data_IF_065244682291
#
_entry.id   IF_065244682291
#
_cell.length_a   1.000
_cell.length_b   1.000
_cell.length_c   1.000
_cell.angle_alpha   90.00
_cell.angle_beta   90.00
_cell.angle_gamma   90.00
#
_symmetry.space_group_name_H-M   'P 1'
#
loop_
_entity.id
_entity.type
_entity.pdbx_description
1 polymer ?
#
# COMPACT_ATOMS: atom_id res chain seq x y z
N UNK A 1 14.90 20.55 1.13
CA UNK A 1 14.53 19.10 0.76
C UNK A 1 15.26 18.57 1.92
N UNK A 2 14.48 17.84 2.65
CA UNK A 2 15.33 16.81 3.93
C UNK A 2 15.85 15.68 2.86
N UNK A 3 16.71 14.74 3.81
CA UNK A 3 17.15 13.63 3.22
C UNK A 3 15.94 12.88 2.90
N UNK A 4 15.95 12.05 1.38
CA UNK A 4 14.76 11.55 1.32
C UNK A 4 14.89 9.64 1.87
N UNK A 5 15.85 9.70 2.25
CA UNK A 5 15.86 8.23 3.34
C UNK A 5 16.61 8.76 4.66
N UNK A 6 15.89 8.56 5.83
CA UNK A 6 16.76 8.37 6.89
C UNK A 6 16.93 7.23 7.84
N UNK A 7 17.72 7.18 8.32
CA UNK A 7 18.25 5.66 8.82
C UNK A 7 18.05 4.60 7.63
N UNK A 8 17.47 3.20 8.68
CA UNK A 8 17.34 2.34 7.50
C UNK A 8 15.71 2.31 7.29
N UNK A 9 15.98 1.96 5.54
CA UNK A 9 14.63 2.55 4.85
C UNK A 9 13.86 0.66 4.80
N UNK A 10 12.67 0.67 4.94
CA UNK A 10 11.51 -0.71 3.78
C UNK A 10 10.80 0.18 3.03
N UNK A 11 10.43 -0.94 1.89
CA UNK A 11 9.39 -0.52 0.94
C UNK A 11 8.37 -1.11 1.52
N UNK A 12 7.18 -1.09 1.78
CA UNK A 12 5.43 -1.13 2.07
C UNK A 12 5.14 -1.22 0.37
N UNK A 13 4.11 -2.02 0.28
CA UNK A 13 3.79 -2.54 -1.14
C UNK A 13 2.16 -2.88 -0.15
N UNK A 14 1.38 -2.64 -0.50
CA UNK A 14 -0.02 -2.27 0.35
C UNK A 14 -1.35 -2.92 -0.48
N UNK A 15 -1.59 -3.75 -0.67
CA UNK A 15 -2.74 -4.89 -1.14
C UNK A 15 -2.57 -4.55 -2.65
N UNK A 16 -1.50 -4.98 -3.11
CA UNK A 16 -1.65 -5.02 -4.91
C UNK A 16 -1.86 -6.95 -5.03
N UNK A 17 -3.62 -6.95 -4.41
CA UNK A 17 -4.00 -7.65 -4.25
C UNK A 17 -4.83 -8.17 -6.02
N UNK A 18 -5.89 -9.42 -6.78
CA UNK A 18 -6.55 -9.63 -7.59
C UNK A 18 -7.61 -8.33 -7.34
N UNK A 19 -8.16 -8.99 -5.94
CA UNK A 19 -9.96 -7.95 -5.79
C UNK A 19 -9.62 -6.36 -6.30
N UNK A 20 -8.55 -5.65 -6.00
CA UNK A 20 -8.07 -4.66 -5.86
C UNK A 20 -7.62 -3.99 -7.23
N UNK A 21 -6.77 -4.89 -8.06
CA UNK A 21 -5.87 -4.48 -9.05
C UNK A 21 -6.36 -4.83 -10.58
N UNK A 22 -7.37 -6.29 -10.49
CA UNK A 22 -7.71 -6.74 -11.86
C UNK A 22 -9.32 -5.75 -11.99
N UNK A 23 -9.44 -4.83 -13.62
CA UNK A 23 -9.86 -4.29 -13.55
C UNK A 23 -11.90 -5.12 -13.82
N UNK A 24 -11.40 -6.25 -13.67
CA UNK A 24 -13.03 -6.80 -13.60
C UNK A 24 -13.64 -7.27 -12.25
N UNK A 25 -12.69 -7.33 -11.59
CA UNK A 25 -12.57 -7.02 -9.77
C UNK A 25 -14.19 -5.93 -9.42
N UNK A 26 -14.25 -6.79 -8.32
CA UNK A 26 -15.68 -6.16 -8.03
C UNK A 26 -15.41 -5.05 -6.74
N UNK A 27 -14.38 -4.73 -6.02
CA UNK A 27 -13.04 -3.60 -5.70
C UNK A 27 -12.31 -3.64 -5.86
N UNK A 28 -12.23 -3.14 -7.52
CA UNK A 28 -10.80 -2.39 -8.27
C UNK A 28 -10.77 -1.12 -8.04
N UNK A 29 -9.75 -0.36 -7.93
CA UNK A 29 -9.07 0.56 -7.38
C UNK A 29 -9.03 1.16 -8.63
N UNK A 30 -8.87 2.30 -9.13
CA UNK A 30 -9.07 3.31 -10.42
C UNK A 30 -7.76 3.26 -10.44
N UNK A 31 -7.15 2.29 -11.92
CA UNK A 31 -5.40 2.47 -12.44
C UNK A 31 -4.56 1.94 -11.54
N UNK A 32 -5.43 0.79 -10.97
CA UNK A 32 -3.97 0.56 -10.35
C UNK A 32 -3.77 -0.60 -10.86
N UNK A 33 -4.18 -1.12 -11.35
CA UNK A 33 -3.25 -2.14 -12.97
C UNK A 33 -2.24 -1.73 -13.78
N UNK A 34 -2.45 -0.02 -13.74
CA UNK A 34 -1.47 0.44 -14.27
C UNK A 34 0.27 0.94 -14.02
N UNK A 35 -0.06 1.00 -12.25
CA UNK A 35 0.90 1.19 -11.69
C UNK A 35 1.86 0.46 -11.35
N UNK A 36 1.16 -1.09 -11.31
CA UNK A 36 1.88 -2.65 -11.33
C UNK A 36 3.28 -2.58 -11.92
N UNK A 37 3.49 -1.96 -13.05
CA UNK A 37 4.54 -2.47 -13.98
C UNK A 37 5.83 -1.56 -13.18
N UNK A 38 5.38 -0.11 -12.52
CA UNK A 38 6.24 1.06 -11.83
C UNK A 38 6.52 0.26 -10.11
N UNK A 39 5.65 -0.20 -9.78
CA UNK A 39 5.48 -0.82 -8.15
C UNK A 39 7.03 -1.84 -8.59
N UNK A 40 6.69 -2.40 -9.75
CA UNK A 40 7.62 -3.97 -9.72
C UNK A 40 9.13 -3.52 -9.91
N UNK A 41 9.43 -2.26 -10.66
CA UNK A 41 10.43 -1.64 -10.49
C UNK A 41 11.08 -1.15 -9.52
N UNK A 42 10.45 -0.35 -8.52
CA UNK A 42 10.89 -0.31 -6.90
C UNK A 42 11.33 -1.65 -6.58
N UNK A 43 10.12 -2.70 -6.38
CA UNK A 43 10.09 -3.51 -5.54
C UNK A 43 12.11 -4.53 -6.00
N UNK A 44 11.89 -4.49 -7.39
CA UNK A 44 13.55 -4.97 -8.05
C UNK A 44 14.54 -4.15 -7.13
N UNK A 45 14.99 -3.03 -7.12
CA UNK A 45 15.48 -1.80 -7.07
C UNK A 45 15.56 -2.00 -5.11
N UNK A 46 14.45 -1.83 -4.89
CA UNK A 46 14.75 -2.21 -3.22
C UNK A 46 15.18 -3.38 -2.56
N UNK A 47 15.27 -4.62 -2.94
CA UNK A 47 15.49 -6.21 -3.27
C UNK A 47 17.11 -5.97 -3.44
N UNK A 48 17.56 -5.44 -4.39
CA UNK A 48 19.06 -5.29 -4.75
C UNK A 48 19.40 -4.16 -3.96
N UNK A 49 18.95 -3.18 -3.51
CA UNK A 49 19.48 -2.34 -2.64
C UNK A 49 19.72 -3.38 -0.96
N UNK A 50 18.91 -4.20 -0.61
CA UNK A 50 19.16 -5.06 0.32
C UNK A 50 18.17 -4.59 1.29
N UNK A 51 17.21 -3.93 1.10
CA UNK A 51 16.25 -2.69 1.74
C UNK A 51 15.03 -4.14 1.82
N UNK A 52 14.90 -4.37 3.46
CA UNK A 52 13.07 -5.30 3.18
C UNK A 52 12.04 -4.95 2.92
N UNK A 53 11.37 -5.72 1.87
CA UNK A 53 10.24 -5.15 1.04
C UNK A 53 8.97 -6.53 1.60
N UNK A 54 8.14 -5.35 2.31
CA UNK A 54 6.90 -6.09 2.74
C UNK A 54 5.64 -5.68 1.74
N UNK A 55 5.28 -6.70 2.29
CA UNK A 55 3.96 -7.10 1.06
C UNK A 55 2.87 -7.51 2.24
N UNK A 56 1.44 -6.00 1.95
CA UNK A 56 0.29 -6.59 2.99
C UNK A 56 -0.63 -6.84 2.16
N UNK A 57 -1.80 -7.52 2.56
CA UNK A 57 -2.89 -8.67 2.36
C UNK A 57 -4.16 -8.13 2.99
N UNK A 58 -5.01 -7.56 2.87
CA UNK A 58 -6.37 -7.73 3.26
C UNK A 58 -6.66 -8.62 3.33
N UNK A 59 -7.28 -9.22 4.42
CA UNK A 59 -7.78 -10.67 4.49
C UNK A 59 -9.41 -10.72 5.31
N UNK A 60 -10.52 -11.46 4.80
CA UNK A 60 -11.30 -11.80 5.26
C UNK A 60 -11.72 -12.83 5.46
N UNK A 61 -12.73 -13.22 6.93
CA UNK A 61 -12.96 -15.04 6.61
C UNK A 61 -14.24 -14.47 6.02
N UNK A 62 -14.63 -16.12 5.61
CA UNK A 62 -15.55 -16.46 4.82
C UNK A 62 -17.09 -15.97 5.82
N UNK A 63 -17.37 -15.61 4.73
CA UNK A 63 -19.18 -14.44 5.42
C UNK A 63 -19.03 -13.20 6.30
N UNK A 64 -17.55 -12.70 6.24
CA UNK A 64 -17.66 -11.51 6.47
C UNK A 64 -17.62 -11.09 7.97
N UNK A 65 -17.24 -12.32 8.95
CA UNK A 65 -17.65 -12.01 10.49
C UNK A 65 -16.42 -11.00 10.66
N UNK A 66 -15.65 -10.93 10.12
CA UNK A 66 -14.31 -9.61 11.04
C UNK A 66 -14.45 -8.68 9.99
N UNK A 67 -15.07 -8.50 9.03
CA UNK A 67 -15.09 -7.05 8.01
C UNK A 67 -15.06 -6.41 8.83
N UNK A 68 -16.34 -6.09 10.08
CA UNK A 68 -16.61 -5.00 10.50
C UNK A 68 -18.02 -3.73 9.73
N UNK A 69 -17.50 -2.78 10.04
CA UNK A 69 -18.22 -1.75 9.19
C UNK A 69 -17.44 -1.68 8.02
N UNK A 70 -16.90 -2.26 6.92
CA UNK A 70 -15.86 -2.38 5.81
C UNK A 70 -17.56 -2.87 4.93
N UNK A 71 -18.14 -4.27 5.63
CA UNK A 71 -19.17 -4.20 4.50
C UNK A 71 -20.68 -3.61 4.71
N UNK A 72 -20.16 -2.63 5.49
CA UNK A 72 -21.62 -1.80 6.12
C UNK A 72 -21.78 -0.81 4.94
N UNK A 73 -23.65 -1.13 4.25
CA UNK A 73 -23.97 -0.65 3.22
C UNK A 73 -23.57 1.03 3.91
N UNK A 74 -23.80 1.55 4.79
CA UNK A 74 -24.14 3.14 4.90
C UNK A 74 -22.61 3.28 5.58
N UNK A 75 -21.17 2.97 5.20
CA UNK A 75 -19.86 3.29 5.59
C UNK A 75 -19.63 4.21 4.40
N UNK A 76 -20.10 4.70 3.66
CA UNK A 76 -19.61 5.47 2.40
C UNK A 76 -18.92 5.34 1.85
N UNK A 77 -18.15 4.53 1.76
CA UNK A 77 -17.24 3.79 1.32
C UNK A 77 -17.61 4.03 -0.21
N UNK A 78 -16.59 4.58 -1.53
CA UNK A 78 -16.79 4.33 -3.21
C UNK A 78 -16.46 2.55 -3.11
N UNK A 79 -16.79 2.01 -3.84
CA UNK A 79 -16.39 0.80 -5.11
C UNK A 79 -16.80 1.24 -6.39
N UNK A 80 -16.10 1.07 -7.20
CA UNK A 80 -16.15 1.15 -8.74
C UNK A 80 -17.18 0.30 -8.68
N UNK A 81 -18.63 0.93 -9.39
CA UNK A 81 -19.66 0.24 -10.16
C UNK A 81 -20.59 0.29 -8.86
N UNK A 82 -20.23 0.64 -7.35
CA UNK A 82 -21.59 0.80 -6.13
C UNK A 82 -21.75 2.27 -6.18
N UNK A 83 -23.01 2.31 -6.22
CA UNK A 83 -23.99 3.78 -5.37
C UNK A 83 -24.00 3.57 -4.03
N UNK A 84 -24.58 4.88 -3.93
CA UNK A 84 -24.47 4.89 -2.47
C UNK A 84 -25.58 3.46 -1.45
N UNK A 85 -26.21 3.33 -2.23
CA UNK A 85 -27.09 2.36 -1.74
C UNK A 85 -26.84 0.70 -2.52
N UNK A 86 -25.23 0.45 -3.06
CA UNK A 86 -25.05 -0.85 -3.26
C UNK A 86 -24.36 -1.62 -2.29
N UNK A 87 -24.52 -3.01 -2.22
CA UNK A 87 -24.13 -3.68 -1.21
C UNK A 87 -22.60 -3.89 -1.45
N UNK A 88 -21.59 -3.11 -0.45
CA UNK A 88 -19.94 -3.37 -0.69
C UNK A 88 -20.29 -5.10 -1.12
N UNK A 89 -19.20 -5.55 -2.03
CA UNK A 89 -18.85 -6.91 -2.42
C UNK A 89 -17.85 -7.23 -1.70
N UNK A 90 -17.86 -8.67 -1.69
CA UNK A 90 -17.22 -9.88 -0.60
C UNK A 90 -16.00 -9.25 -1.26
N UNK A 91 -15.21 -9.33 -0.82
CA UNK A 91 -13.83 -9.07 -1.35
C UNK A 91 -12.28 -9.87 -0.39
N UNK A 92 -11.39 -9.64 -0.98
CA UNK A 92 -10.04 -10.25 0.43
C UNK A 92 -10.41 -11.59 0.90
N UNK A 93 -12.29 -12.30 0.23
CA UNK A 93 -12.15 -13.50 1.12
C UNK A 93 -10.77 -14.68 1.21
N UNK A 94 -10.52 -15.14 2.60
CA UNK A 94 -9.70 -16.23 2.55
C UNK A 94 -9.59 -17.27 1.60
N UNK A 95 -8.87 -17.94 1.06
CA UNK A 95 -8.80 -19.08 0.08
C UNK A 95 -9.30 -18.74 -1.06
N UNK A 96 -9.40 -17.35 -1.84
CA UNK A 96 -10.10 -17.27 -3.33
C UNK A 96 -8.60 -16.59 -3.75
N UNK A 97 -8.71 -16.51 -5.27
CA UNK A 97 -7.65 -15.71 -6.09
C UNK A 97 -7.33 -14.32 -5.76
N UNK A 98 -8.46 -13.95 -5.19
CA UNK A 98 -8.82 -12.00 -5.03
C UNK A 98 -7.60 -11.77 -3.85
N UNK A 99 -7.56 -12.52 -3.20
CA UNK A 99 -6.77 -12.41 -1.63
C UNK A 99 -5.54 -12.11 -2.64
N UNK A 100 -5.18 -13.28 -3.77
CA UNK A 100 -4.01 -13.17 -3.81
C UNK A 100 -2.97 -12.15 -4.46
N UNK A 101 -1.42 -11.71 -4.03
CA UNK A 101 -0.75 -10.67 -4.58
C UNK A 101 -0.74 -10.57 -6.08
N UNK A 102 -1.16 -9.89 -7.10
CA UNK A 102 -0.74 -10.20 -8.46
C UNK A 102 0.31 -10.69 -9.20
N UNK A 103 0.62 -11.60 -9.77
CA UNK A 103 1.08 -12.33 -10.52
C UNK A 103 2.62 -11.67 -10.83
N UNK A 104 2.54 -10.18 -11.55
CA UNK A 104 3.49 -9.67 -11.78
C UNK A 104 4.56 -9.17 -10.44
N UNK A 105 4.29 -9.05 -9.14
CA UNK A 105 4.22 -8.22 -7.86
C UNK A 105 4.95 -9.56 -7.31
N UNK A 106 4.57 -11.15 -7.42
CA UNK A 106 5.01 -12.08 -6.68
C UNK A 106 6.05 -11.95 -5.69
N UNK A 107 5.60 -12.13 -4.75
CA UNK A 107 6.47 -11.94 -3.28
C UNK A 107 7.68 -13.11 -3.34
N UNK A 108 8.66 -13.02 -3.28
CA UNK A 108 9.88 -13.88 -3.13
C UNK A 108 9.98 -14.37 -1.67
N UNK A 109 10.31 -15.40 -1.32
CA UNK A 109 10.68 -16.25 -0.15
C UNK A 109 11.55 -15.77 1.18
N UNK A 110 12.31 -14.56 0.61
CA UNK A 110 12.64 -13.64 1.64
C UNK A 110 12.26 -11.90 1.91
N UNK A 111 10.79 -11.69 1.32
CA UNK A 111 9.82 -10.64 1.38
C UNK A 111 9.31 -10.88 2.67
N UNK A 112 8.92 -10.18 3.46
CA UNK A 112 7.66 -9.96 4.61
C UNK A 112 6.64 -9.98 3.73
N UNK A 113 5.64 -10.74 4.93
CA UNK A 113 4.14 -10.33 4.24
C UNK A 113 3.36 -10.12 5.59
N UNK A 114 2.58 -9.31 5.90
CA UNK A 114 1.35 -8.67 6.84
C UNK A 114 -0.58 -9.08 5.75
N UNK A 115 -0.46 -10.06 6.81
CA UNK A 115 -1.81 -10.10 6.85
C UNK A 115 -2.58 -9.28 7.59
N UNK A 116 -3.66 -8.58 7.05
CA UNK A 116 -4.63 -7.55 8.23
C UNK A 116 -6.11 -7.73 7.69
N UNK A 117 -6.80 -7.18 8.88
CA UNK A 117 -8.07 -7.12 8.59
C UNK A 117 -8.28 -5.76 8.97
N UNK A 118 -7.96 -4.59 8.71
CA UNK A 118 -8.61 -3.41 9.07
C UNK A 118 -7.56 -2.61 7.75
N UNK A 119 -7.85 -1.09 7.50
CA UNK A 119 -7.32 -0.10 6.52
C UNK A 119 -5.53 -0.02 6.88
N UNK A 120 -5.50 0.37 8.43
CA UNK A 120 -3.78 0.51 8.37
C UNK A 120 -3.35 -1.20 8.66
N UNK A 121 -1.91 -0.69 7.94
CA UNK A 121 -1.50 -1.80 8.40
C UNK A 121 -0.80 -1.91 9.35
N UNK A 122 -1.13 -1.27 10.59
CA UNK A 122 -0.55 -1.23 11.95
C UNK A 122 -1.14 -2.14 13.01
N UNK A 123 -3.06 -1.69 12.51
CA UNK A 123 -3.87 -2.34 13.44
C UNK A 123 -3.96 -3.71 13.56
N UNK A 124 -3.71 -4.12 14.65
CA UNK A 124 -3.87 -5.63 14.50
C UNK A 124 -2.84 -6.30 14.01
N UNK A 125 -1.56 -5.94 13.26
CA UNK A 125 -0.57 -6.52 12.82
C UNK A 125 0.15 -6.98 13.73
N UNK A 126 1.34 -7.85 13.15
CA UNK A 126 2.81 -7.41 13.62
C UNK A 126 3.68 -6.38 12.88
N UNK A 127 3.03 -5.81 12.19
CA UNK A 127 4.13 -5.04 11.57
C UNK A 127 5.10 -4.02 12.31
N UNK A 128 4.53 -3.18 13.11
CA UNK A 128 5.31 -2.63 14.21
C UNK A 128 6.42 -3.43 14.75
N UNK A 129 5.90 -4.58 15.27
CA UNK A 129 7.23 -5.27 15.44
C UNK A 129 8.60 -5.56 14.90
N UNK A 130 7.99 -6.13 13.89
CA UNK A 130 9.01 -6.41 12.63
C UNK A 130 10.24 -4.95 12.07
N UNK A 131 9.06 -3.70 11.95
CA UNK A 131 9.76 -2.71 11.97
C UNK A 131 11.00 -2.32 13.28
N UNK A 132 10.69 -2.28 14.18
CA UNK A 132 11.38 -2.23 15.21
C UNK A 132 11.99 -2.90 14.85
N UNK A 133 12.15 -4.37 14.82
CA UNK A 133 13.33 -5.58 15.54
C UNK A 133 14.39 -5.60 13.65
N UNK A 134 13.91 -4.39 12.87
CA UNK A 134 14.80 -4.15 11.45
C UNK A 134 15.38 -3.04 11.50
N UNK A 135 14.86 -1.98 12.73
CA UNK A 135 15.66 -0.65 13.15
C UNK A 135 15.74 0.24 11.91
N UNK A 136 13.66 -0.22 11.25
CA UNK A 136 13.58 0.95 10.25
C UNK A 136 13.22 1.69 10.25
N UNK A 137 13.90 3.41 10.03
CA UNK A 137 13.32 4.42 10.35
C UNK A 137 12.57 5.01 9.05
N UNK A 138 12.30 5.15 7.88
CA UNK A 138 12.02 5.52 6.52
C UNK A 138 11.34 4.34 5.84
N UNK A 139 9.89 4.73 5.52
CA UNK A 139 8.86 4.10 4.78
C UNK A 139 8.74 4.35 3.57
N UNK A 140 8.92 3.93 2.86
CA UNK A 140 8.67 4.01 0.88
C UNK A 140 7.56 3.50 1.05
N UNK A 141 6.59 3.74 1.02
CA UNK A 141 4.71 3.59 0.55
C UNK A 141 4.48 3.58 -0.54
N UNK A 142 3.73 2.15 -1.25
CA UNK A 142 2.99 1.87 -2.63
C UNK A 142 1.86 1.05 -2.14
N UNK A 143 1.14 1.26 -3.30
CA UNK A 143 -0.43 0.44 -3.69
C UNK A 143 -1.71 0.78 -3.33
N UNK A 144 -2.92 0.50 -2.93
CA UNK A 144 -3.65 0.62 -3.02
C UNK A 144 -4.68 0.45 -1.72
N UNK A 145 -5.64 0.78 -1.41
CA UNK A 145 -6.53 2.03 -2.25
C UNK A 145 -5.46 3.39 -1.63
N UNK A 146 -5.06 4.54 -1.94
CA UNK A 146 -4.64 5.19 -1.71
C UNK A 146 -5.59 6.37 -0.54
N UNK A 147 -6.73 6.49 -0.92
CA UNK A 147 -7.43 7.51 -0.16
C UNK A 147 -7.73 5.95 1.40
N UNK A 148 -7.78 4.69 1.48
CA UNK A 148 -8.23 3.92 2.31
C UNK A 148 -6.64 3.40 2.94
N UNK A 149 -6.88 2.06 2.63
CA UNK A 149 -5.46 1.47 3.19
C UNK A 149 -3.62 2.25 3.18
N UNK A 150 -3.79 3.29 2.57
CA UNK A 150 -2.21 3.53 2.11
C UNK A 150 -2.38 4.76 2.94
N UNK A 151 -3.73 5.91 3.06
CA UNK A 151 -4.07 6.64 3.91
C UNK A 151 -3.62 6.56 5.56
N UNK A 152 -4.49 5.42 5.76
CA UNK A 152 -4.95 4.95 7.10
C UNK A 152 -3.62 4.82 7.82
N UNK A 153 -2.36 3.92 6.94
CA UNK A 153 -1.43 3.59 7.57
C UNK A 153 -0.38 4.22 7.09
N UNK A 154 -0.32 5.71 6.20
CA UNK A 154 0.46 6.77 6.57
C UNK A 154 0.34 7.56 7.49
N UNK A 155 -1.02 7.78 8.22
CA UNK A 155 -1.60 8.30 9.22
C UNK A 155 -0.87 8.14 10.35
N UNK A 156 -0.86 6.48 10.61
CA UNK A 156 -0.05 5.34 11.80
C UNK A 156 0.92 5.56 11.81
N UNK A 157 1.66 5.49 10.52
CA UNK A 157 3.19 5.61 10.97
C UNK A 157 3.90 6.72 10.78
N UNK A 158 3.29 8.71 10.22
CA UNK A 158 3.31 9.55 11.18
C UNK A 158 3.89 9.63 12.34
N UNK A 159 2.27 9.08 13.04
CA UNK A 159 2.07 8.99 14.55
C UNK A 159 3.01 8.01 15.45
N UNK A 160 3.60 7.33 15.03
CA UNK A 160 4.83 6.50 15.48
C UNK A 160 6.38 7.08 14.51
N UNK A 161 6.21 8.03 14.44
CA UNK A 161 7.49 8.63 14.24
C UNK A 161 8.58 8.46 13.24
N UNK A 162 7.78 7.34 12.24
CA UNK A 162 8.52 7.04 10.88
C UNK A 162 8.74 7.70 10.07
N UNK A 163 9.54 8.42 9.45
CA UNK A 163 9.75 8.94 7.77
C UNK A 163 8.81 8.47 6.88
N UNK A 164 7.79 9.31 6.52
CA UNK A 164 7.41 8.14 5.57
C UNK A 164 6.96 8.92 3.97
N UNK A 165 7.49 8.04 3.12
CA UNK A 165 7.83 8.77 1.62
C UNK A 165 6.89 8.25 0.54
N UNK A 166 5.69 8.44 0.35
CA UNK A 166 4.82 8.02 -0.24
C UNK A 166 5.12 8.06 -1.91
N UNK A 167 5.47 7.69 -2.76
CA UNK A 167 5.42 7.24 -4.06
C UNK A 167 4.26 7.86 -4.68
N UNK A 168 3.60 9.09 -5.17
CA UNK A 168 2.30 9.52 -5.81
C UNK A 168 1.89 8.93 -6.83
N UNK A 169 3.16 8.29 -8.38
CA UNK A 169 3.22 7.66 -8.95
C UNK A 169 3.27 6.19 -8.92
N UNK A 170 2.91 5.67 -8.08
CA UNK A 170 2.99 4.15 -7.15
C UNK A 170 1.91 3.80 -6.44
N UNK A 171 1.17 4.81 -6.32
CA UNK A 171 -0.65 4.55 -6.03
C UNK A 171 -1.70 4.90 -6.65
N UNK A 172 -2.84 4.16 -6.19
CA UNK A 172 -3.96 4.46 -7.02
C UNK A 172 -4.92 4.11 -5.85
N UNK A 173 -6.25 5.21 -6.15
CA UNK A 173 -7.65 5.16 -5.15
C UNK A 173 -8.86 4.33 -5.69
N UNK A 174 -9.88 4.46 -4.56
CA UNK A 174 -11.25 4.21 -5.24
C UNK A 174 -11.56 5.09 -6.53
N UNK A 175 -11.60 5.95 -6.74
CA UNK A 175 -11.53 7.29 -7.84
C UNK A 175 -10.28 8.14 -8.33
N UNK A 176 -10.30 8.65 -9.14
CA UNK A 176 -9.20 9.78 -9.37
C UNK A 176 -9.14 10.59 -8.53
N UNK A 177 -10.41 11.20 -8.36
CA UNK A 177 -11.16 12.41 -7.18
C UNK A 177 -9.73 12.23 -5.96
N UNK A 178 -10.69 11.00 -5.62
CA UNK A 178 -10.49 10.54 -4.21
C UNK A 178 -8.69 10.15 -3.85
N UNK A 179 -8.23 9.89 -5.08
CA UNK A 179 -6.52 9.48 -4.56
C UNK A 179 -6.10 10.87 -4.95
N UNK A 180 -5.92 11.93 -6.02
CA UNK A 180 -5.51 13.64 -5.78
C UNK A 180 -5.62 13.68 -4.65
N UNK A 181 -7.16 13.64 -3.66
CA UNK A 181 -7.24 14.42 -2.67
C UNK A 181 -6.32 13.41 -1.06
N UNK A 182 -6.34 12.29 -1.72
CA UNK A 182 -5.60 11.22 -0.53
C UNK A 182 -4.07 11.91 -0.89
N UNK A 183 -3.41 11.70 -2.39
CA UNK A 183 -2.07 12.30 -1.80
C UNK A 183 -2.06 13.81 -1.13
N UNK A 184 -2.86 14.47 -1.30
CA UNK A 184 -2.18 16.01 -0.89
C UNK A 184 -2.53 15.85 0.39
N UNK A 185 -3.73 14.82 1.23
CA UNK A 185 -3.53 15.17 2.78
C UNK A 185 -1.93 14.47 2.92
N UNK A 186 -1.91 13.10 2.17
CA UNK A 186 -0.56 12.36 2.87
C UNK A 186 0.41 13.32 2.75
N UNK A 187 0.79 13.99 1.48
CA UNK A 187 1.72 15.09 0.77
C UNK A 187 1.88 15.93 2.74
N UNK A 188 0.73 16.69 2.63
CA UNK A 188 1.16 17.76 3.66
C UNK A 188 1.61 17.06 5.07
N UNK A 189 0.89 16.10 4.91
CA UNK A 189 1.50 15.18 6.87
C UNK A 189 3.32 14.67 6.75
N UNK A 190 3.51 14.50 4.94
CA UNK A 190 4.91 13.74 4.97
C UNK A 190 6.06 14.39 5.33
N UNK A 191 5.84 14.93 3.81
CA UNK A 191 7.33 16.15 3.37
C UNK A 191 7.11 17.26 2.84
N UNK A 192 5.78 17.94 2.42
CA UNK A 192 5.74 18.61 1.72
C UNK A 192 5.66 18.63 0.18
N UNK A 193 6.32 17.62 -0.19
CA UNK A 193 7.07 17.83 -1.44
C UNK A 193 6.63 16.34 -2.22
N UNK A 194 6.70 16.75 -3.67
CA UNK A 194 5.80 15.07 -4.37
C UNK A 194 7.69 14.71 -4.26
N UNK A 195 7.31 12.70 -3.90
CA UNK A 195 7.97 12.17 -3.99
C UNK A 195 7.33 10.75 -5.31
N UNK A 196 8.11 10.69 -6.02
CA UNK A 196 7.80 9.43 -7.29
C UNK A 196 8.68 8.37 -7.57
N UNK A 197 8.83 7.88 -7.98
CA UNK A 197 9.49 6.31 -8.22
C UNK A 197 10.68 6.63 -8.60
N UNK A 198 10.94 7.16 -9.46
CA UNK A 198 12.02 8.07 -10.03
C UNK A 198 13.18 8.17 -9.08
N UNK A 199 12.61 9.57 -8.13
CA UNK A 199 13.73 9.87 -6.94
C UNK A 199 14.02 8.75 -6.26
N UNK A 200 13.10 7.34 -5.59
CA UNK A 200 13.51 6.88 -4.98
C UNK A 200 14.35 6.10 -5.66
N UNK A 201 14.43 5.93 -7.33
CA UNK A 201 15.34 4.62 -7.60
C UNK A 201 16.57 5.14 -7.79
N UNK A 202 16.49 6.19 -8.00
CA UNK A 202 17.88 7.19 -7.90
C UNK A 202 18.73 7.07 -7.11
N UNK A 203 18.15 6.93 -5.87
CA UNK A 203 18.75 7.16 -4.17
C UNK A 203 18.80 5.32 -4.17
N UNK A 204 18.25 4.60 -4.87
CA UNK A 204 18.90 3.39 -4.42
C UNK A 204 19.92 2.52 -5.12
N UNK A 205 20.44 3.35 -6.17
CA UNK A 205 21.36 3.01 -7.16
C UNK A 205 23.27 2.95 -6.19
N UNK A 206 23.92 2.13 -6.21
CA UNK A 206 24.90 1.72 -6.02
C UNK A 206 25.53 3.19 -6.41
N UNK A 207 26.55 4.04 -5.41
CA UNK A 207 26.96 5.00 -5.89
C UNK A 207 28.45 4.37 -6.95
N UNK A 208 28.48 4.79 -7.94
CA UNK A 208 29.35 4.48 -8.63
C UNK A 208 30.49 5.18 -8.28
N UNK A 209 31.83 4.49 -7.42
CA UNK A 209 32.28 5.05 -7.08
C UNK A 209 33.67 5.23 -8.77
N UNK A 210 33.81 6.36 -9.18
CA UNK A 210 34.71 6.58 -10.24
C UNK A 210 36.33 6.16 -9.62
#
# INVERSE_FOLDING_TARGET
MGELIVGRAALLVIDMQHDFVDPEAGCYATGANAIVPRISEVVAAARAAGLPVIFTQEAHRPGGVDAGRELDPGSGLSYPGGGPDAPVPDHCVEGTRGIEIVDELAPQPHDLRIVKRRYSCFLGTDLELLLHNLDVKTLLVTGVCSNVCVLWTVGDAFQRDYHVRVLEDCVAGSSEVENEAAILIMRALTTGEPIVSATVLNALQPVRIA
#
